data_IF_644022690830
#
_entry.id   IF_644022690830
#
_cell.length_a   1.000
_cell.length_b   1.000
_cell.length_c   1.000
_cell.angle_alpha   90.00
_cell.angle_beta   90.00
_cell.angle_gamma   90.00
#
_symmetry.space_group_name_H-M   'P 1'
#
loop_
_entity.id
_entity.type
_entity.pdbx_description
1 polymer ?
#
# COMPACT_ATOMS: atom_id res chain seq x y z
N UNK A 1 -55.21 13.98 30.07
CA UNK A 1 -54.37 13.13 29.93
C UNK A 1 -52.73 13.78 28.64
N UNK A 2 -52.04 13.45 29.26
CA UNK A 2 -50.41 14.10 28.97
C UNK A 2 -49.91 12.73 28.31
N UNK A 3 -49.44 12.64 27.16
CA UNK A 3 -49.09 11.85 25.47
C UNK A 3 -47.34 11.80 26.28
N UNK A 4 -46.73 10.93 26.53
CA UNK A 4 -45.50 10.95 26.15
C UNK A 4 -45.01 10.80 25.31
N UNK A 5 -44.46 11.59 24.54
CA UNK A 5 -43.73 10.31 23.26
C UNK A 5 -42.33 9.75 23.75
N UNK A 6 -42.32 8.22 23.44
CA UNK A 6 -41.10 8.15 23.60
C UNK A 6 -39.98 8.06 22.40
N UNK A 7 -38.94 9.41 22.50
CA UNK A 7 -38.23 9.05 20.90
C UNK A 7 -37.50 8.22 21.56
N UNK A 8 -37.38 6.85 20.29
CA UNK A 8 -36.78 6.13 20.14
C UNK A 8 -35.66 6.57 19.07
N UNK A 9 -34.54 6.99 19.90
CA UNK A 9 -33.24 7.03 18.90
C UNK A 9 -32.75 6.24 18.96
N UNK A 10 -32.85 6.30 17.61
CA UNK A 10 -32.10 4.68 16.08
C UNK A 10 -30.71 5.49 16.10
N UNK A 11 -29.41 5.42 17.03
CA UNK A 11 -28.05 5.08 17.08
C UNK A 11 -27.27 4.79 15.73
N UNK A 12 -27.87 4.96 14.64
CA UNK A 12 -26.80 4.35 13.41
C UNK A 12 -25.70 4.33 13.55
N UNK A 13 -25.03 3.59 13.34
CA UNK A 13 -23.83 3.97 13.67
C UNK A 13 -22.87 4.07 12.36
N UNK A 14 -22.51 5.98 12.85
CA UNK A 14 -21.66 6.39 11.76
C UNK A 14 -20.73 5.73 11.37
N UNK A 15 -20.17 4.92 10.71
CA UNK A 15 -18.85 4.06 10.24
C UNK A 15 -18.08 5.08 9.44
N UNK A 16 -17.32 5.49 10.83
CA UNK A 16 -16.52 6.83 9.93
C UNK A 16 -15.94 5.94 8.91
N UNK A 17 -15.81 6.61 7.38
CA UNK A 17 -14.71 6.18 6.85
C UNK A 17 -13.44 6.78 6.92
N UNK A 18 -12.66 5.82 7.46
CA UNK A 18 -10.96 6.27 8.17
C UNK A 18 -10.75 6.71 6.48
N UNK A 19 -10.35 7.60 6.49
CA UNK A 19 -9.34 7.84 5.01
C UNK A 19 -8.27 7.04 5.38
N UNK A 20 -7.99 5.75 4.28
CA UNK A 20 -7.03 5.02 4.74
C UNK A 20 -5.99 5.31 4.96
N UNK A 21 -5.16 5.16 5.72
CA UNK A 21 -3.88 6.20 5.99
C UNK A 21 -2.75 4.95 5.68
N UNK A 22 -1.85 5.89 4.84
CA UNK A 22 -1.06 4.94 3.54
C UNK A 22 0.15 5.58 4.45
N UNK A 23 0.86 6.59 4.97
CA UNK A 23 1.76 6.55 5.84
C UNK A 23 2.43 5.98 7.26
N UNK A 24 3.48 5.55 7.03
CA UNK A 24 3.44 4.60 8.68
C UNK A 24 3.04 3.08 8.36
N UNK A 25 2.89 2.69 6.82
CA UNK A 25 1.65 0.95 6.60
C UNK A 25 2.42 0.40 5.56
N UNK A 26 2.36 -0.51 5.89
CA UNK A 26 2.81 -1.86 4.83
C UNK A 26 1.38 -1.75 3.95
N UNK A 27 1.65 -1.76 2.97
CA UNK A 27 0.10 -2.00 1.95
C UNK A 27 0.57 -3.22 1.36
N UNK A 28 -0.44 -4.66 1.02
CA UNK A 28 -0.22 -5.31 -0.12
C UNK A 28 -1.03 -4.74 -0.96
N UNK A 29 -0.80 -4.80 -2.65
CA UNK A 29 -1.92 -3.94 -3.55
C UNK A 29 -1.87 -5.01 -4.16
N UNK A 30 -2.70 -5.36 -5.21
CA UNK A 30 -2.80 -6.23 -6.93
C UNK A 30 -3.88 -5.92 -7.58
N UNK A 31 -3.06 -5.95 -8.46
CA UNK A 31 -3.71 -6.03 -9.93
C UNK A 31 -3.26 -7.25 -11.38
N UNK A 32 -4.10 -7.48 -11.85
CA UNK A 32 -3.56 -7.50 -13.31
C UNK A 32 -2.59 -7.92 -13.79
N UNK A 33 -1.88 -6.57 -14.32
CA UNK A 33 -0.83 -5.60 -15.04
C UNK A 33 0.63 -6.07 -14.13
N UNK A 34 0.42 -5.95 -12.64
CA UNK A 34 1.46 -6.22 -11.99
C UNK A 34 1.51 -7.23 -11.07
N UNK A 35 0.27 -7.99 -10.49
CA UNK A 35 0.46 -9.11 -9.62
C UNK A 35 0.29 -8.31 -8.22
N UNK A 36 0.46 -9.45 -7.32
CA UNK A 36 0.60 -9.05 -5.64
C UNK A 36 2.17 -7.84 -5.41
N UNK A 37 1.70 -6.52 -5.54
CA UNK A 37 3.32 -5.72 -4.62
C UNK A 37 2.81 -5.38 -3.39
N UNK A 38 3.99 -5.35 -2.27
CA UNK A 38 4.25 -5.38 -1.13
C UNK A 38 4.87 -3.83 -0.92
N UNK A 39 4.57 -2.63 -0.38
CA UNK A 39 4.79 -1.60 -0.48
C UNK A 39 4.66 -0.98 1.34
N UNK A 40 6.40 -0.52 1.65
CA UNK A 40 5.98 -0.02 3.02
C UNK A 40 6.13 1.47 2.43
N UNK A 41 5.33 2.60 2.91
CA UNK A 41 5.09 3.85 3.05
C UNK A 41 5.31 4.57 4.10
N UNK A 42 6.47 4.92 4.22
CA UNK A 42 6.57 5.74 5.42
C UNK A 42 6.22 6.94 5.92
N UNK A 43 6.19 7.29 7.29
CA UNK A 43 5.61 8.70 7.57
C UNK A 43 6.68 9.82 7.00
N UNK A 44 7.75 9.28 6.66
CA UNK A 44 8.66 10.51 6.21
C UNK A 44 8.72 10.87 4.70
N UNK A 45 7.99 10.16 4.10
CA UNK A 45 7.45 10.08 2.54
C UNK A 45 8.61 9.41 1.77
N UNK A 46 9.12 7.96 2.29
CA UNK A 46 10.02 7.57 2.05
C UNK A 46 9.20 5.95 1.33
N UNK A 47 9.49 5.43 0.64
CA UNK A 47 8.60 4.19 -0.18
C UNK A 47 9.48 3.02 0.22
N UNK A 48 9.28 2.05 -0.12
CA UNK A 48 10.11 0.30 0.18
C UNK A 48 9.18 -0.89 -0.93
N UNK A 49 9.52 -0.82 -2.00
CA UNK A 49 8.48 -1.34 -2.60
C UNK A 49 9.13 -3.06 -3.25
N UNK A 50 8.58 -4.12 -2.84
CA UNK A 50 8.92 -5.12 -3.17
C UNK A 50 8.04 -5.65 -3.95
N UNK A 51 8.26 -5.85 -5.43
CA UNK A 51 7.74 -6.27 -6.53
C UNK A 51 7.86 -7.74 -7.12
N UNK A 52 6.76 -8.17 -7.78
CA UNK A 52 7.45 -9.53 -8.31
C UNK A 52 8.76 -9.46 -9.03
N UNK A 53 9.38 -11.18 -8.97
CA UNK A 53 10.42 -10.56 -10.06
C UNK A 53 11.46 -9.60 -9.41
N UNK A 54 11.84 -9.12 -8.80
CA UNK A 54 12.76 -8.21 -8.38
C UNK A 54 13.89 -9.28 -7.18
N UNK A 55 14.73 -8.82 -7.22
CA UNK A 55 15.52 -9.66 -6.35
C UNK A 55 16.16 -8.76 -4.99
N UNK A 56 16.07 -7.31 -5.40
CA UNK A 56 16.08 -6.29 -4.26
C UNK A 56 15.03 -5.38 -4.12
N UNK A 57 15.11 -4.78 -2.81
CA UNK A 57 14.05 -3.58 -2.34
C UNK A 57 14.32 -2.76 -3.13
N UNK A 58 13.40 -2.11 -3.74
CA UNK A 58 13.13 -1.03 -5.09
C UNK A 58 13.02 0.66 -3.51
N UNK A 59 14.12 1.37 -3.15
CA UNK A 59 13.78 2.07 -2.24
C UNK A 59 13.07 3.63 -3.39
N UNK A 60 12.61 4.20 -2.77
CA UNK A 60 11.61 5.23 -3.45
C UNK A 60 11.36 6.80 -2.34
N UNK A 61 10.61 7.38 -3.18
CA UNK A 61 9.84 8.68 -2.52
C UNK A 61 8.71 8.33 -2.80
N UNK A 62 7.58 9.12 -1.76
CA UNK A 62 6.45 8.35 -1.98
C UNK A 62 5.55 10.27 -1.47
N UNK A 63 4.42 10.82 -2.10
CA UNK A 63 3.65 11.74 -1.51
C UNK A 63 2.26 11.81 -2.29
N UNK A 64 1.65 12.15 -0.98
CA UNK A 64 0.26 12.49 -1.54
C UNK A 64 -0.16 14.20 -2.71
N UNK A 65 -0.82 14.13 -3.11
CA UNK A 65 -1.28 15.76 -3.60
C UNK A 65 -2.49 15.45 -3.86
N UNK A 66 -3.50 16.11 -2.99
CA UNK A 66 -4.96 16.15 -2.87
C UNK A 66 -5.50 14.44 -3.42
N UNK A 67 -5.94 14.84 -4.36
CA UNK A 67 -6.59 13.49 -5.19
C UNK A 67 -5.27 12.34 -5.99
N UNK A 68 -4.00 12.77 -6.29
CA UNK A 68 -2.90 12.33 -6.82
C UNK A 68 -2.25 11.17 -5.57
N UNK A 69 -1.52 9.90 -5.94
CA UNK A 69 -0.64 9.39 -5.30
C UNK A 69 0.92 9.13 -6.35
N UNK A 70 1.83 10.09 -5.69
CA UNK A 70 2.89 9.80 -6.50
C UNK A 70 4.08 9.12 -6.10
N UNK A 71 5.27 8.43 -6.84
CA UNK A 71 5.93 7.84 -6.78
C UNK A 71 7.47 8.21 -7.20
N UNK A 72 8.43 7.90 -6.55
CA UNK A 72 9.90 8.76 -7.08
C UNK A 72 11.20 7.21 -7.07
N UNK A 73 11.02 6.25 -7.78
CA UNK A 73 11.89 5.37 -7.55
C UNK A 73 12.96 5.71 -8.13
N UNK A 74 14.71 5.48 -8.52
CA UNK A 74 15.63 6.03 -8.53
C UNK A 74 16.14 5.84 -9.87
N UNK A 75 16.44 6.80 -10.85
CA UNK A 75 16.47 6.85 -12.20
C UNK A 75 17.34 5.88 -13.04
N UNK A 76 17.73 4.57 -12.55
CA UNK A 76 18.35 3.57 -13.25
C UNK A 76 17.14 2.13 -13.20
N UNK A 77 15.74 2.90 -12.94
CA UNK A 77 14.96 1.99 -12.83
C UNK A 77 13.73 1.95 -14.19
N UNK A 78 13.41 0.77 -14.67
CA UNK A 78 12.09 0.72 -15.62
C UNK A 78 10.99 0.41 -14.90
N UNK A 79 9.86 1.10 -15.56
CA UNK A 79 8.54 0.37 -15.48
C UNK A 79 8.04 -0.21 -16.77
N UNK A 80 8.07 -1.87 -16.74
CA UNK A 80 7.35 -1.86 -17.97
C UNK A 80 6.16 -1.73 -18.67
N UNK A 81 4.96 -1.47 -17.13
CA UNK A 81 4.35 -1.61 -17.28
C UNK A 81 3.69 0.05 -18.14
N UNK A 82 4.45 1.28 -17.50
CA UNK A 82 3.81 2.33 -18.26
C UNK A 82 5.19 2.82 -19.12
N UNK A 83 6.39 2.03 -19.55
CA UNK A 83 7.06 2.47 -20.70
C UNK A 83 8.03 3.33 -19.59
N UNK A 84 7.80 3.98 -18.51
CA UNK A 84 9.05 4.77 -18.24
C UNK A 84 10.02 4.65 -17.40
N UNK A 85 10.65 5.76 -17.09
CA UNK A 85 12.13 5.44 -16.67
C UNK A 85 11.94 6.26 -15.20
N UNK A 86 13.08 5.70 -14.33
CA UNK A 86 13.02 6.43 -12.56
C UNK A 86 13.12 8.02 -13.07
N UNK A 87 13.48 8.18 -11.80
CA UNK A 87 14.24 9.57 -11.84
C UNK A 87 13.28 10.86 -11.18
N UNK A 88 12.63 10.66 -12.32
CA UNK A 88 11.45 11.59 -12.17
C UNK A 88 10.14 11.32 -11.42
N UNK A 89 9.07 12.15 -10.53
CA UNK A 89 7.97 11.90 -9.94
C UNK A 89 7.01 11.30 -11.36
N UNK A 90 6.53 10.02 -11.03
CA UNK A 90 5.19 9.34 -11.43
C UNK A 90 3.89 9.66 -10.90
N UNK A 91 2.98 9.70 -11.34
CA UNK A 91 1.64 10.21 -10.36
C UNK A 91 0.41 9.27 -10.82
N UNK A 92 0.12 9.22 -10.23
CA UNK A 92 -1.50 7.87 -10.66
C UNK A 92 -2.80 8.57 -9.84
N UNK A 93 -4.01 8.62 -9.94
CA UNK A 93 -4.91 8.75 -9.29
C UNK A 93 -5.07 7.88 -7.65
N UNK A 94 -5.41 8.33 -6.65
CA UNK A 94 -5.39 7.81 -5.63
C UNK A 94 -6.63 6.86 -5.42
N UNK A 95 -7.30 6.81 -5.88
CA UNK A 95 -8.41 6.15 -6.11
C UNK A 95 -8.77 4.77 -6.71
N UNK A 96 -7.98 4.44 -7.36
CA UNK A 96 -7.41 3.38 -7.90
C UNK A 96 -6.77 2.58 -7.06
N UNK A 97 -5.68 3.51 -6.54
CA UNK A 97 -4.71 3.05 -5.59
C UNK A 97 -4.83 1.97 -4.45
N UNK A 98 -5.93 2.76 -4.06
CA UNK A 98 -7.19 2.40 -2.86
C UNK A 98 -7.77 1.19 -2.84
N UNK A 99 -8.40 1.16 -4.33
CA UNK A 99 -9.05 0.15 -4.21
C UNK A 99 -8.13 -1.16 -4.04
N UNK A 100 -6.85 -0.88 -4.92
CA UNK A 100 -6.08 -1.86 -4.72
C UNK A 100 -5.28 -2.86 -3.87
N UNK A 101 -5.51 -1.70 -2.80
CA UNK A 101 -4.82 -2.42 -1.45
C UNK A 101 -5.84 -3.64 -1.12
N UNK A 102 -5.22 -4.40 -1.38
CA UNK A 102 -5.74 -6.07 -0.57
C UNK A 102 -5.68 -6.30 0.98
N UNK A 103 -4.64 -5.58 1.46
CA UNK A 103 -4.49 -5.88 2.75
C UNK A 103 -3.74 -4.93 3.68
N UNK A 104 -3.76 -3.93 4.37
CA UNK A 104 -2.59 -3.36 5.24
C UNK A 104 -2.44 -3.10 6.88
N UNK A 105 -1.36 -3.11 6.65
CA UNK A 105 -0.74 -3.15 8.00
C UNK A 105 0.21 -2.14 9.13
N UNK A 106 -0.12 -1.90 10.14
CA UNK A 106 0.75 -0.67 10.52
C UNK A 106 1.96 -1.25 10.56
N UNK A 107 2.86 -0.06 10.41
CA UNK A 107 4.67 -0.66 10.54
C UNK A 107 5.24 -0.91 9.38
N UNK A 108 6.55 -1.49 9.45
CA UNK A 108 7.37 -2.21 8.26
C UNK A 108 7.06 -3.76 8.89
N UNK A 109 6.45 -4.14 8.41
CA UNK A 109 6.02 -5.53 8.35
C UNK A 109 6.86 -6.24 8.25
N UNK A 110 7.48 -6.48 7.11
CA UNK A 110 8.91 -7.37 6.67
C UNK A 110 9.98 -6.08 6.54
N UNK A 111 10.22 -5.61 7.18
CA UNK A 111 11.70 -4.81 7.54
C UNK A 111 12.04 -4.46 6.31
N UNK A 112 11.46 -3.76 5.52
CA UNK A 112 11.88 -3.43 4.02
C UNK A 112 12.70 -2.55 4.09
N UNK A 113 12.28 -1.47 4.95
CA UNK A 113 13.82 -0.09 4.72
C UNK A 113 14.78 -0.54 5.31
N UNK A 114 14.90 -1.50 6.18
CA UNK A 114 16.64 -1.99 6.88
C UNK A 114 16.87 -3.12 5.51
N UNK A 115 16.44 -3.12 4.49
CA UNK A 115 17.17 -4.47 3.78
C UNK A 115 17.30 -4.03 2.43
N UNK A 116 18.52 -4.37 1.67
CA UNK A 116 18.76 -4.49 0.23
C UNK A 116 18.16 -5.47 -0.51
N UNK A 117 18.31 -6.42 -0.10
CA UNK A 117 17.47 -7.41 -0.60
C UNK A 117 15.92 -8.14 -0.05
N UNK A 118 15.22 -8.50 -1.01
CA UNK A 118 13.82 -8.69 -1.10
C UNK A 118 13.81 -10.09 0.12
N UNK A 119 12.77 -10.52 0.91
CA UNK A 119 12.44 -11.57 1.85
C UNK A 119 13.00 -12.44 1.23
N UNK A 120 12.29 -12.89 0.09
CA UNK A 120 12.39 -13.94 -1.19
C UNK A 120 11.24 -13.27 -2.05
N UNK A 121 11.54 -13.90 -3.38
CA UNK A 121 11.09 -13.86 -4.31
C UNK A 121 10.00 -13.67 -4.53
N UNK A 122 8.98 -12.27 -4.61
CA UNK A 122 7.57 -12.36 -4.67
C UNK A 122 6.81 -13.14 -6.08
N UNK A 123 6.00 -13.87 -5.49
CA UNK A 123 5.06 -14.30 -6.90
C UNK A 123 3.50 -13.29 -7.41
N UNK A 124 3.44 -13.45 -8.71
CA UNK A 124 2.54 -12.72 -8.71
C UNK A 124 1.09 -12.98 -8.70
N UNK A 125 0.98 -13.98 -8.51
CA UNK A 125 -0.02 -14.69 -7.94
C UNK A 125 -0.94 -14.05 -6.25
N UNK A 126 -2.13 -14.36 -6.04
CA UNK A 126 -2.81 -13.38 -4.90
C UNK A 126 -2.20 -14.44 -3.52
N UNK A 127 -2.04 -13.31 -2.90
CA UNK A 127 -1.61 -13.99 -1.05
C UNK A 127 -1.92 -13.30 0.07
N UNK A 128 -1.97 -13.44 1.04
CA UNK A 128 -2.29 -12.47 2.05
C UNK A 128 -0.71 -12.11 3.45
N UNK A 129 -0.81 -10.99 3.32
CA UNK A 129 0.54 -10.50 4.37
C UNK A 129 0.59 -11.82 5.68
N UNK A 130 -0.26 -12.52 6.04
CA UNK A 130 -0.22 -13.86 7.11
C UNK A 130 0.60 -14.99 6.42
N UNK A 131 0.33 -14.99 5.00
CA UNK A 131 1.35 -16.02 4.35
C UNK A 131 2.41 -15.87 4.14
N UNK A 132 2.87 -14.19 3.77
CA UNK A 132 4.24 -14.11 3.75
C UNK A 132 4.83 -13.75 4.94
N UNK A 133 4.58 -13.43 5.78
CA UNK A 133 4.88 -13.15 6.99
C UNK A 133 5.42 -14.87 7.99
N UNK A 134 4.47 -15.72 7.28
CA UNK A 134 4.84 -17.03 8.11
C UNK A 134 5.53 -17.65 7.25
N UNK A 135 6.20 -17.20 6.25
CA UNK A 135 7.17 -17.15 5.03
C UNK A 135 8.34 -16.81 5.76
N UNK A 136 8.63 -15.66 6.27
CA UNK A 136 10.13 -15.28 7.16
C UNK A 136 10.32 -15.89 8.31
N UNK A 137 9.64 -16.56 9.12
CA UNK A 137 9.18 -17.33 10.53
C UNK A 137 10.05 -18.96 10.08
N UNK A 138 9.74 -19.14 8.90
CA UNK A 138 10.73 -21.11 8.80
C UNK A 138 11.97 -20.13 8.14
#
# INVERSE_FOLDING_TARGET
MRLVLIVLMLFLPLAAVQAQELGGHTNMTYDPQHGTQIEYLSSNGRSYLWYPGNRSVLPGHWKRNADQLCFQYAANTYNPATGQRGGGWECMPLAPYVQAIAQSARGDLFGLAERDRVPFRLDRRKTTLENLAGRLGN
#
